data_IF_944393713699
#
_entry.id   IF_944393713699
#
_cell.length_a   1.000
_cell.length_b   1.000
_cell.length_c   1.000
_cell.angle_alpha   90.00
_cell.angle_beta   90.00
_cell.angle_gamma   90.00
#
_symmetry.space_group_name_H-M   'P 1'
#
loop_
_entity.id
_entity.type
_entity.pdbx_description
1 polymer ?
#
# COMPACT_ATOMS: atom_id res chain seq x y z
N UNK A 1 15.92 -47.49 -38.83
CA UNK A 1 16.15 -46.73 -37.50
C UNK A 1 15.33 -45.07 -37.51
N UNK A 2 15.15 -44.87 -38.56
CA UNK A 2 14.16 -43.23 -38.25
C UNK A 2 13.08 -43.30 -37.98
N UNK A 3 12.17 -44.39 -38.24
CA UNK A 3 11.02 -44.34 -37.47
C UNK A 3 11.22 -44.24 -35.82
N UNK A 4 12.01 -44.84 -35.21
CA UNK A 4 12.10 -44.37 -33.41
C UNK A 4 12.80 -43.24 -33.04
N UNK A 5 13.02 -41.97 -34.08
CA UNK A 5 13.85 -40.86 -34.07
C UNK A 5 12.66 -39.93 -34.72
N UNK A 6 11.78 -40.09 -35.29
CA UNK A 6 10.56 -39.19 -35.31
C UNK A 6 9.66 -39.55 -34.40
N UNK A 7 9.51 -40.35 -33.82
CA UNK A 7 8.44 -40.74 -32.96
C UNK A 7 9.11 -40.03 -31.18
N UNK A 8 10.27 -40.19 -31.02
CA UNK A 8 10.70 -39.08 -30.01
C UNK A 8 10.76 -37.84 -30.37
N UNK A 9 11.03 -37.27 -31.33
CA UNK A 9 11.27 -35.99 -31.67
C UNK A 9 9.82 -35.14 -31.36
N UNK A 10 8.52 -36.16 -32.00
CA UNK A 10 7.39 -35.70 -32.02
C UNK A 10 6.58 -35.72 -29.89
N UNK A 11 7.16 -36.92 -30.01
CA UNK A 11 6.98 -36.94 -28.03
C UNK A 11 7.50 -35.52 -27.47
N UNK A 12 8.89 -35.19 -28.11
CA UNK A 12 9.27 -33.99 -27.48
C UNK A 12 8.83 -32.39 -27.60
N UNK A 13 8.34 -32.34 -28.71
CA UNK A 13 7.90 -30.90 -29.07
C UNK A 13 5.97 -31.26 -28.16
N UNK A 14 5.64 -32.08 -28.49
CA UNK A 14 4.14 -32.56 -27.86
C UNK A 14 4.17 -32.11 -26.31
N UNK A 15 4.93 -32.83 -25.63
CA UNK A 15 5.43 -32.43 -23.98
C UNK A 15 6.03 -30.70 -24.01
N UNK A 16 7.04 -30.19 -24.60
CA UNK A 16 7.12 -28.60 -24.34
C UNK A 16 6.05 -27.78 -25.10
N UNK A 17 5.13 -28.49 -25.80
CA UNK A 17 3.67 -27.49 -26.28
C UNK A 17 3.28 -27.93 -25.08
N UNK A 18 2.66 -28.92 -24.02
CA UNK A 18 1.93 -28.95 -23.44
C UNK A 18 2.53 -28.26 -22.00
N UNK A 19 3.96 -28.60 -21.93
CA UNK A 19 4.69 -27.63 -20.88
C UNK A 19 4.98 -25.78 -20.86
N UNK A 20 4.73 -25.80 -22.35
CA UNK A 20 4.49 -24.54 -22.66
C UNK A 20 2.87 -23.81 -22.66
N UNK A 21 1.78 -24.71 -22.80
CA UNK A 21 0.56 -24.58 -22.66
C UNK A 21 0.30 -24.38 -20.97
N UNK A 22 0.56 -25.20 -20.31
CA UNK A 22 0.33 -25.21 -18.53
C UNK A 22 1.35 -24.05 -18.08
N UNK A 23 2.07 -23.80 -18.79
CA UNK A 23 3.10 -22.11 -17.72
C UNK A 23 2.03 -21.51 -18.30
N UNK A 24 1.42 -21.16 -19.32
CA UNK A 24 1.05 -19.78 -20.22
C UNK A 24 -0.53 -19.93 -19.53
N UNK A 25 -1.11 -21.43 -19.30
CA UNK A 25 -2.82 -20.91 -18.83
C UNK A 25 -2.69 -20.88 -17.29
N UNK A 26 -1.56 -20.95 -16.57
CA UNK A 26 -1.89 -21.06 -14.98
C UNK A 26 -2.16 -19.38 -14.54
N UNK A 27 -2.74 -19.40 -13.77
CA UNK A 27 -3.18 -18.37 -12.92
C UNK A 27 -2.13 -18.75 -11.91
N UNK A 28 -0.80 -17.60 -11.99
CA UNK A 28 0.07 -17.25 -11.09
C UNK A 28 -0.13 -15.66 -10.72
N UNK A 29 -1.42 -14.94 -10.42
CA UNK A 29 -1.76 -13.63 -9.85
C UNK A 29 -1.36 -13.66 -8.40
N UNK A 30 -0.76 -12.77 -7.55
CA UNK A 30 -0.41 -13.04 -6.55
C UNK A 30 -1.35 -13.12 -5.52
N UNK A 31 -1.27 -13.50 -4.36
CA UNK A 31 -2.38 -13.34 -3.33
C UNK A 31 -2.95 -11.88 -3.06
N UNK A 32 -4.74 -11.66 -2.71
CA UNK A 32 -4.88 -10.54 -1.99
C UNK A 32 -4.24 -10.71 -0.93
N UNK A 33 -4.01 -8.91 -0.51
CA UNK A 33 -3.56 -8.25 1.16
C UNK A 33 -4.40 -9.14 1.90
N UNK A 34 -3.84 -9.44 2.77
CA UNK A 34 -4.44 -9.90 4.07
C UNK A 34 -3.98 -9.10 5.20
N UNK A 35 -4.95 -9.63 6.60
CA UNK A 35 -4.29 -8.66 7.80
C UNK A 35 -3.30 -9.86 8.53
N UNK A 36 -3.25 -10.73 8.15
CA UNK A 36 -2.27 -11.43 9.29
C UNK A 36 -0.70 -11.15 9.08
N UNK A 37 -0.87 -11.18 7.33
CA UNK A 37 0.55 -11.14 6.76
C UNK A 37 1.12 -9.40 6.87
N UNK A 38 0.03 -8.21 6.53
CA UNK A 38 0.05 -7.38 7.54
C UNK A 38 0.46 -7.07 8.87
N UNK A 39 -0.41 -7.57 10.25
CA UNK A 39 0.68 -7.82 11.03
C UNK A 39 2.31 -8.51 11.29
N UNK A 40 2.19 -9.57 10.94
CA UNK A 40 3.38 -9.72 10.80
C UNK A 40 4.47 -9.16 10.17
N UNK A 41 4.68 -8.03 9.16
CA UNK A 41 5.16 -7.15 8.39
C UNK A 41 5.13 -6.57 9.55
N UNK A 42 4.91 -5.49 10.28
CA UNK A 42 4.85 -4.54 11.31
C UNK A 42 5.10 -5.03 12.39
N UNK A 43 4.97 -6.63 12.75
CA UNK A 43 5.65 -6.73 14.09
C UNK A 43 7.03 -6.97 13.66
N UNK A 44 7.41 -7.37 12.72
CA UNK A 44 8.92 -7.50 12.34
C UNK A 44 9.69 -6.50 11.93
N UNK A 45 9.08 -5.20 11.60
CA UNK A 45 9.77 -4.08 11.33
C UNK A 45 9.83 -3.05 13.24
N UNK A 46 9.00 -3.31 13.54
CA UNK A 46 8.99 -3.06 15.58
C UNK A 46 10.25 -3.39 16.56
N UNK A 47 10.83 -5.05 15.67
CA UNK A 47 11.51 -5.27 16.47
C UNK A 47 12.97 -5.11 15.88
N UNK A 48 13.02 -5.08 14.75
CA UNK A 48 14.00 -4.50 13.47
C UNK A 48 14.55 -2.64 14.76
N UNK A 49 13.30 -2.20 15.01
CA UNK A 49 13.23 -0.44 15.37
C UNK A 49 13.85 -0.44 16.78
N UNK A 50 13.24 -1.69 17.71
CA UNK A 50 14.03 -1.60 18.95
C UNK A 50 15.24 -2.33 19.26
N UNK A 51 15.81 -2.84 18.17
CA UNK A 51 17.63 -3.38 18.16
C UNK A 51 18.16 -2.06 18.02
N UNK A 52 18.16 -1.21 17.35
CA UNK A 52 18.73 0.03 17.12
C UNK A 52 19.12 0.85 17.85
N UNK A 53 17.57 1.04 18.63
CA UNK A 53 18.16 1.92 19.55
C UNK A 53 18.59 1.62 20.82
N UNK A 54 19.34 -0.08 20.93
CA UNK A 54 20.05 -0.04 22.37
C UNK A 54 21.72 -0.11 21.68
N UNK A 55 21.96 0.22 20.70
CA UNK A 55 23.75 0.39 19.84
C UNK A 55 23.82 1.49 19.97
N UNK A 56 23.25 2.82 20.08
CA UNK A 56 23.70 4.19 20.55
C UNK A 56 23.93 4.75 21.76
N UNK A 57 24.19 3.80 22.92
CA UNK A 57 24.66 4.65 24.34
C UNK A 57 25.79 4.15 24.44
N UNK A 58 26.92 3.92 23.71
CA UNK A 58 28.48 4.47 24.40
C UNK A 58 29.45 5.36 23.92
N UNK A 59 29.32 6.15 24.11
CA UNK A 59 30.78 7.55 24.08
C UNK A 59 30.30 8.33 24.96
N UNK A 60 31.04 8.13 26.28
CA UNK A 60 31.62 9.14 27.72
C UNK A 60 32.45 10.37 26.83
N UNK A 61 32.12 11.48 26.55
CA UNK A 61 32.64 12.68 26.84
C UNK A 61 33.23 13.19 28.17
N UNK A 62 34.59 13.44 28.37
CA UNK A 62 34.52 13.67 29.60
C UNK A 62 34.91 15.28 29.13
N UNK A 63 34.64 15.92 30.14
CA UNK A 63 34.50 17.44 30.04
C UNK A 63 35.61 17.70 31.15
N UNK A 64 36.21 18.62 30.51
CA UNK A 64 37.37 19.56 31.08
C UNK A 64 36.77 20.41 31.37
N UNK A 65 36.70 21.24 32.67
CA UNK A 65 36.37 22.72 33.35
C UNK A 65 37.17 23.93 32.81
N UNK A 66 36.90 24.66 32.17
CA UNK A 66 37.55 26.12 32.47
C UNK A 66 37.02 27.55 32.42
N UNK A 67 36.85 28.26 33.95
CA UNK A 67 36.72 28.95 34.63
C UNK A 67 37.54 30.57 33.38
N UNK A 68 36.12 31.00 33.65
CA UNK A 68 36.35 32.66 33.09
C UNK A 68 35.67 33.58 33.94
N UNK A 69 35.79 34.64 34.47
CA UNK A 69 34.62 35.54 35.07
C UNK A 69 34.33 36.75 34.14
N UNK A 70 33.45 37.26 34.92
CA UNK A 70 32.21 38.32 33.78
C UNK A 70 33.05 39.77 33.86
N UNK A 71 32.57 40.11 32.49
CA UNK A 71 32.32 41.83 32.23
C UNK A 71 30.91 42.21 31.48
N UNK A 72 30.55 43.24 32.20
CA UNK A 72 29.40 44.18 32.10
C UNK A 72 28.75 44.16 30.99
N UNK A 73 27.07 44.68 30.73
CA UNK A 73 26.07 45.61 30.28
C UNK A 73 26.01 45.79 28.50
N UNK A 74 24.93 45.54 28.47
CA UNK A 74 23.54 46.81 27.72
C UNK A 74 22.76 46.29 27.27
N UNK A 75 21.33 46.20 27.32
CA UNK A 75 20.12 46.13 26.97
C UNK A 75 19.80 46.94 25.90
N UNK A 76 19.39 45.49 24.94
CA UNK A 76 18.02 46.47 23.55
C UNK A 76 17.49 45.42 23.79
N UNK A 77 16.08 45.90 23.35
CA UNK A 77 14.15 45.40 23.63
C UNK A 77 14.39 43.99 23.13
N UNK A 78 13.51 43.56 23.27
CA UNK A 78 12.86 41.88 23.12
C UNK A 78 11.88 41.95 22.30
N UNK A 79 12.40 40.85 21.20
CA UNK A 79 11.21 40.56 20.15
C UNK A 79 10.86 39.06 20.53
N UNK A 80 9.99 38.86 20.95
CA UNK A 80 9.13 37.28 21.90
C UNK A 80 9.33 36.93 20.27
N UNK A 81 9.68 35.69 20.23
CA UNK A 81 9.37 34.43 19.49
C UNK A 81 8.64 33.37 20.54
N UNK A 82 7.87 33.23 19.60
CA UNK A 82 7.00 31.71 20.23
C UNK A 82 7.85 30.80 20.08
N UNK A 83 7.43 30.64 21.55
CA UNK A 83 8.51 29.20 22.38
C UNK A 83 7.24 28.07 22.09
N UNK A 84 7.69 26.92 21.14
CA UNK A 84 7.45 26.15 20.95
C UNK A 84 7.68 24.41 21.98
N UNK A 85 6.56 25.10 22.73
CA UNK A 85 6.25 24.12 24.11
C UNK A 85 6.11 22.89 23.58
N UNK A 86 7.23 21.66 23.08
CA UNK A 86 6.58 20.42 23.23
C UNK A 86 6.51 19.72 24.24
N UNK A 87 4.99 19.87 24.08
CA UNK A 87 4.66 19.05 25.21
C UNK A 87 4.48 17.62 25.14
N UNK A 88 5.50 16.72 25.81
CA UNK A 88 5.64 15.76 26.10
C UNK A 88 4.68 14.89 26.44
N UNK A 89 3.44 15.13 26.09
CA UNK A 89 1.81 14.35 26.91
C UNK A 89 2.92 12.56 27.20
N UNK A 90 2.92 12.51 28.18
CA UNK A 90 3.20 11.21 28.62
C UNK A 90 1.72 11.02 29.50
N UNK A 91 0.67 10.30 28.73
CA UNK A 91 -0.29 9.82 29.33
C UNK A 91 -0.19 8.57 28.42
N UNK A 92 -0.21 7.40 28.82
CA UNK A 92 -0.38 6.01 28.35
C UNK A 92 -1.78 5.96 29.12
N UNK A 93 -2.91 6.51 28.09
CA UNK A 93 -3.73 6.17 28.65
C UNK A 93 -4.32 4.90 27.66
N UNK A 94 -4.16 3.68 28.17
CA UNK A 94 -4.79 2.52 27.49
C UNK A 94 -5.83 2.91 26.85
N UNK A 95 -5.83 2.64 25.18
CA UNK A 95 -6.72 2.16 24.56
C UNK A 95 -7.43 3.29 23.43
N UNK A 96 -7.53 4.02 23.54
CA UNK A 96 -7.85 4.74 22.15
C UNK A 96 -6.80 5.56 20.94
N UNK A 97 -6.97 5.38 20.27
CA UNK A 97 -6.33 5.08 18.74
C UNK A 97 -6.86 7.43 18.56
N UNK A 98 -5.93 7.86 18.69
CA UNK A 98 -6.18 9.40 18.53
C UNK A 98 -4.90 9.73 17.49
N UNK A 99 -4.81 11.26 17.10
CA UNK A 99 -3.68 12.30 16.40
C UNK A 99 -3.97 11.90 15.02
N UNK A 100 -2.99 12.19 14.30
CA UNK A 100 -2.66 11.93 12.80
C UNK A 100 -1.72 11.10 12.27
N UNK A 101 -2.61 10.20 11.38
CA UNK A 101 -1.65 8.83 10.96
C UNK A 101 -1.07 8.87 9.55
N UNK A 102 0.36 8.76 9.26
CA UNK A 102 0.54 9.29 7.93
C UNK A 102 0.37 7.83 7.01
N UNK A 103 0.59 7.19 5.89
CA UNK A 103 0.89 6.19 5.16
C UNK A 103 3.00 6.21 5.35
N UNK A 104 2.96 4.83 5.69
CA UNK A 104 4.56 4.79 5.71
C UNK A 104 4.69 3.58 4.20
N UNK A 105 5.57 4.06 3.21
CA UNK A 105 5.83 3.61 2.55
C UNK A 105 7.42 2.55 2.49
N UNK A 106 8.44 3.35 3.65
CA UNK A 106 9.48 2.55 4.03
C UNK A 106 9.70 1.62 4.55
N UNK A 107 8.54 0.85 5.41
CA UNK A 107 8.57 -0.44 5.89
C UNK A 107 8.45 -1.21 4.85
N UNK A 108 9.13 -2.63 4.97
CA UNK A 108 9.51 -3.61 4.15
C UNK A 108 9.70 -3.37 2.67
N UNK A 109 9.07 -4.10 1.50
CA UNK A 109 9.85 -3.41 0.23
C UNK A 109 8.25 -3.92 -0.86
N UNK A 110 8.32 -3.15 -2.14
CA UNK A 110 7.63 -3.53 -2.78
C UNK A 110 7.71 -4.49 -4.03
N UNK A 111 7.27 -5.36 -3.98
CA UNK A 111 7.41 -6.13 -5.55
C UNK A 111 6.12 -6.62 -5.95
N UNK A 112 5.58 -6.83 -7.29
CA UNK A 112 4.25 -7.19 -7.80
C UNK A 112 4.13 -8.44 -7.63
N UNK A 113 4.51 -9.69 -7.10
CA UNK A 113 4.29 -10.57 -6.50
C UNK A 113 4.06 -10.86 -5.25
N UNK A 114 5.51 -10.41 -4.46
CA UNK A 114 5.58 -10.39 -3.30
C UNK A 114 5.36 -8.63 -2.56
N UNK A 115 4.75 -8.30 -2.13
CA UNK A 115 4.70 -6.59 -1.47
C UNK A 115 4.89 -6.81 0.09
N UNK A 116 5.44 -6.49 0.71
CA UNK A 116 5.91 -6.40 2.10
C UNK A 116 5.49 -4.45 2.68
N UNK A 117 5.55 -3.78 1.58
CA UNK A 117 5.43 -2.79 1.92
C UNK A 117 4.05 -1.87 1.52
N UNK A 118 3.81 -0.97 2.56
CA UNK A 118 2.19 -0.33 1.96
C UNK A 118 2.03 -0.12 0.26
N UNK A 119 0.89 -0.29 -0.50
CA UNK A 119 0.44 -0.14 -1.90
C UNK A 119 -0.84 -0.36 -1.93
N UNK A 120 -1.49 0.59 -3.23
CA UNK A 120 -2.78 0.60 -3.87
C UNK A 120 -2.81 -0.47 -4.77
N UNK A 121 -3.64 -1.64 -5.54
CA UNK A 121 -3.57 -2.53 -6.85
C UNK A 121 -4.86 -2.45 -7.15
N UNK A 122 -5.33 -3.50 -8.02
CA UNK A 122 -6.65 -3.59 -8.61
C UNK A 122 -6.55 -5.42 -8.72
N UNK A 123 -7.40 -5.48 -8.89
CA UNK A 123 -7.58 -7.67 -9.46
C UNK A 123 -8.52 -7.65 -9.96
N UNK A 124 -8.62 -7.71 -11.66
CA UNK A 124 -9.87 -8.34 -12.14
C UNK A 124 -9.50 -9.72 -12.94
N UNK A 125 -10.79 -10.14 -13.39
CA UNK A 125 -10.85 -11.27 -13.87
C UNK A 125 -11.07 -11.34 -14.83
N UNK A 126 -10.13 -12.32 -16.08
CA UNK A 126 -10.11 -11.98 -17.30
C UNK A 126 -10.68 -13.55 -17.93
N UNK A 127 -11.47 -13.42 -18.79
CA UNK A 127 -12.16 -15.16 -19.25
C UNK A 127 -11.39 -14.87 -21.02
N UNK A 128 -10.88 -16.24 -20.80
CA UNK A 128 -9.75 -16.39 -22.18
C UNK A 128 -10.95 -16.76 -23.18
N UNK A 129 -10.41 -16.58 -24.55
CA UNK A 129 -10.75 -17.44 -25.62
C UNK A 129 -10.52 -18.52 -25.42
N UNK A 130 -11.94 -19.37 -26.50
CA UNK A 130 -11.76 -20.95 -26.84
C UNK A 130 -11.87 -21.83 -25.29
N UNK A 131 -12.81 -21.18 -24.25
CA UNK A 131 -12.62 -21.90 -23.47
C UNK A 131 -11.64 -22.63 -22.25
N UNK A 132 -10.06 -21.47 -22.58
CA UNK A 132 -9.09 -21.64 -22.37
C UNK A 132 -9.04 -21.22 -20.86
N UNK A 133 -9.98 -20.97 -20.02
CA UNK A 133 -10.31 -20.52 -18.59
C UNK A 133 -10.43 -19.05 -18.29
N UNK A 134 -10.44 -18.95 -17.16
CA UNK A 134 -9.90 -17.59 -16.18
C UNK A 134 -8.91 -17.57 -15.49
N UNK A 135 -8.36 -16.25 -15.71
CA UNK A 135 -6.71 -15.39 -15.25
C UNK A 135 -6.81 -14.38 -14.42
N UNK A 136 -6.31 -14.06 -13.36
CA UNK A 136 -6.39 -12.88 -12.75
C UNK A 136 -5.40 -11.68 -12.93
N UNK A 137 -5.77 -10.61 -13.65
CA UNK A 137 -4.89 -9.51 -13.77
C UNK A 137 -4.56 -8.66 -12.64
N UNK A 138 -3.06 -8.91 -11.92
CA UNK A 138 -3.68 -7.81 -11.06
C UNK A 138 -2.23 -6.85 -11.39
N UNK A 139 -2.87 -5.37 -10.78
CA UNK A 139 -1.76 -4.41 -10.59
C UNK A 139 -1.30 -3.74 -9.57
N UNK A 140 -0.35 -3.22 -9.47
CA UNK A 140 0.03 -2.07 -7.74
C UNK A 140 0.67 -1.05 -8.36
N UNK A 141 0.15 -0.36 -7.42
CA UNK A 141 1.60 0.97 -7.36
C UNK A 141 2.32 1.46 -5.71
N UNK A 142 3.32 1.15 -5.69
CA UNK A 142 3.99 1.78 -4.05
C UNK A 142 3.38 2.99 -3.66
N UNK A 143 3.36 3.89 -4.86
CA UNK A 143 3.26 5.24 -4.58
C UNK A 143 2.01 6.20 -4.27
N UNK A 144 1.90 5.51 -2.77
CA UNK A 144 0.91 5.79 -1.70
C UNK A 144 0.84 6.68 -1.03
N UNK A 145 0.51 7.55 -0.39
CA UNK A 145 0.50 8.87 0.15
C UNK A 145 -0.93 8.82 0.67
N UNK A 146 -0.99 9.14 2.54
CA UNK A 146 -2.25 9.75 3.05
C UNK A 146 -2.31 10.01 4.27
N UNK A 147 -3.40 10.14 4.56
CA UNK A 147 -3.47 10.80 5.84
C UNK A 147 -4.94 10.24 7.04
N UNK A 148 -4.73 9.96 7.93
CA UNK A 148 -6.09 9.30 8.99
C UNK A 148 -5.71 10.42 10.30
N UNK A 149 -6.90 10.88 10.43
CA UNK A 149 -7.14 11.57 11.46
C UNK A 149 -8.26 11.11 12.71
N UNK A 150 -7.50 10.53 13.94
CA UNK A 150 -8.46 9.90 14.95
C UNK A 150 -8.70 10.68 16.15
N UNK A 151 -10.12 11.35 16.44
CA UNK A 151 -10.62 12.02 17.43
C UNK A 151 -10.99 11.59 18.28
N UNK A 152 -11.00 10.92 19.79
CA UNK A 152 -11.89 10.37 20.29
C UNK A 152 -12.03 9.09 20.30
N UNK A 153 -11.52 8.20 19.90
CA UNK A 153 -12.14 6.70 19.47
C UNK A 153 -12.72 6.50 18.19
N UNK A 154 -12.59 7.93 17.20
CA UNK A 154 -13.36 7.87 15.44
C UNK A 154 -12.63 8.45 14.90
N UNK A 155 -12.23 7.60 13.84
CA UNK A 155 -11.82 8.37 12.27
C UNK A 155 -12.68 8.84 11.75
N UNK A 156 -12.00 10.63 11.50
CA UNK A 156 -12.86 11.33 11.23
C UNK A 156 -12.76 12.08 10.01
N UNK A 157 -11.57 11.60 9.74
CA UNK A 157 -11.09 12.28 8.09
C UNK A 157 -9.55 11.21 7.73
N UNK A 158 -10.02 10.83 6.42
CA UNK A 158 -8.85 9.88 5.69
C UNK A 158 -8.98 10.24 4.14
N UNK A 159 -7.71 10.45 4.01
CA UNK A 159 -7.94 10.66 3.02
C UNK A 159 -6.30 9.92 1.84
N UNK A 160 -6.68 9.26 1.34
CA UNK A 160 -5.71 8.19 0.67
C UNK A 160 -5.46 8.55 -0.74
N UNK A 161 -4.14 8.76 -1.46
CA UNK A 161 -3.94 9.36 -2.94
C UNK A 161 -2.73 7.96 -3.61
N UNK A 162 -2.79 7.39 -4.39
CA UNK A 162 -2.30 6.67 -4.74
C UNK A 162 -1.76 6.85 -6.37
N UNK A 163 -0.53 7.32 -7.10
CA UNK A 163 -0.10 7.71 -8.14
C UNK A 163 0.00 6.37 -8.79
N UNK A 164 -0.77 6.43 -10.58
CA UNK A 164 -0.63 5.68 -10.81
C UNK A 164 -0.04 5.55 -12.02
N UNK A 165 1.01 6.42 -12.48
CA UNK A 165 1.91 6.41 -13.03
C UNK A 165 3.05 5.52 -13.40
N UNK A 166 3.23 5.09 -12.11
CA UNK A 166 4.34 3.80 -11.28
C UNK A 166 3.70 2.44 -11.53
N UNK A 167 2.33 2.66 -11.59
CA UNK A 167 1.67 1.22 -11.98
C UNK A 167 1.97 -0.09 -12.41
N UNK A 168 2.35 -1.23 -11.93
CA UNK A 168 2.89 -2.36 -12.38
C UNK A 168 1.88 -3.08 -12.66
N UNK A 169 1.97 -3.93 -13.24
CA UNK A 169 0.86 -5.33 -13.29
C UNK A 169 1.98 -6.96 -13.01
N UNK A 170 1.19 -8.12 -12.75
CA UNK A 170 2.04 -9.19 -12.84
C UNK A 170 2.51 -9.76 -14.50
N UNK A 171 2.15 -8.77 -15.28
CA UNK A 171 2.82 -9.05 -16.68
C UNK A 171 2.90 -7.94 -17.21
N UNK A 172 4.60 -7.44 -16.98
CA UNK A 172 4.92 -6.72 -17.62
C UNK A 172 4.09 -5.62 -19.20
N UNK A 173 3.96 -6.53 -19.93
CA UNK A 173 3.44 -6.11 -21.33
C UNK A 173 1.78 -5.73 -21.41
N UNK A 174 1.65 -5.92 -20.00
CA UNK A 174 0.75 -5.09 -20.24
C UNK A 174 -0.09 -3.53 -18.66
N UNK A 175 1.52 -3.38 -18.52
CA UNK A 175 1.83 -1.90 -17.70
C UNK A 175 0.90 -0.76 -18.81
N UNK A 176 1.52 -0.88 -19.98
CA UNK A 176 1.40 0.76 -20.79
C UNK A 176 -0.04 0.87 -21.31
N UNK A 177 -0.53 -0.13 -21.37
CA UNK A 177 -1.99 -0.60 -21.80
C UNK A 177 -2.59 -0.08 -20.25
N UNK A 178 -2.22 -0.81 -19.31
CA UNK A 178 -3.35 -0.57 -18.32
C UNK A 178 -3.11 1.22 -17.88
N UNK A 179 -1.97 1.84 -17.83
CA UNK A 179 -1.78 3.21 -17.69
C UNK A 179 -2.57 3.79 -18.63
N UNK A 180 -2.95 3.67 -19.80
CA UNK A 180 -3.44 4.07 -20.60
C UNK A 180 -5.37 3.97 -20.52
N UNK A 181 -5.32 2.96 -20.46
CA UNK A 181 -6.86 2.90 -20.01
C UNK A 181 -7.23 3.74 -18.38
N UNK A 182 -6.45 3.74 -17.83
CA UNK A 182 -6.75 4.66 -16.81
C UNK A 182 -6.22 5.98 -16.76
N UNK A 183 -5.73 6.52 -18.13
CA UNK A 183 -5.44 7.86 -18.84
C UNK A 183 -4.59 8.13 -17.62
N UNK A 184 -3.67 8.10 -17.70
CA UNK A 184 -2.49 8.02 -15.85
C UNK A 184 -2.03 9.43 -16.52
N UNK A 185 -1.79 9.67 -18.10
CA UNK A 185 -1.18 10.80 -18.16
C UNK A 185 -1.77 11.92 -18.07
N UNK A 186 -3.17 12.39 -18.15
CA UNK A 186 -3.73 13.33 -17.42
C UNK A 186 -4.30 13.19 -16.20
N UNK A 187 -4.88 12.06 -15.35
CA UNK A 187 -5.02 11.56 -14.30
C UNK A 187 -4.51 10.74 -13.62
N UNK A 188 -3.14 11.34 -13.07
CA UNK A 188 -2.24 10.61 -12.95
C UNK A 188 -2.81 9.59 -11.24
N UNK A 189 -3.56 10.13 -11.03
CA UNK A 189 -3.99 9.89 -9.22
C UNK A 189 -5.04 8.96 -8.81
N UNK A 190 -5.01 7.87 -8.21
CA UNK A 190 -6.40 7.68 -7.71
C UNK A 190 -7.06 8.12 -6.57
N UNK A 191 -7.84 8.66 -6.20
CA UNK A 191 -8.13 9.90 -4.61
C UNK A 191 -9.18 9.00 -3.62
N UNK A 192 -8.67 8.40 -2.85
CA UNK A 192 -9.94 7.93 -1.60
C UNK A 192 -10.37 9.31 -0.53
N UNK A 193 -11.60 9.61 -0.14
CA UNK A 193 -11.86 10.49 0.89
C UNK A 193 -12.85 9.77 1.59
N UNK A 194 -12.69 9.83 2.76
CA UNK A 194 -13.75 9.39 3.61
C UNK A 194 -14.94 10.12 3.85
N UNK A 195 -16.33 10.00 3.71
CA UNK A 195 -17.46 10.64 3.90
C UNK A 195 -18.13 10.63 4.73
N UNK A 196 -17.97 10.28 5.65
CA UNK A 196 -18.71 10.20 7.25
C UNK A 196 -17.65 9.59 8.18
N UNK A 197 -17.56 9.80 9.43
CA UNK A 197 -16.89 9.59 10.52
C UNK A 197 -16.88 8.29 11.34
N UNK A 198 -16.36 7.45 11.00
CA UNK A 198 -16.36 5.82 11.75
C UNK A 198 -15.98 5.65 13.59
N UNK A 199 -16.80 5.56 14.02
CA UNK A 199 -16.27 5.05 15.52
C UNK A 199 -15.34 3.87 15.43
N UNK A 200 -14.15 3.84 16.16
CA UNK A 200 -13.16 2.99 16.05
C UNK A 200 -12.90 2.41 17.34
N UNK A 201 -13.26 0.79 17.76
CA UNK A 201 -12.97 0.34 19.30
C UNK A 201 -11.46 0.18 19.34
N UNK A 202 -10.55 0.89 20.07
CA UNK A 202 -9.07 0.17 19.79
C UNK A 202 -8.44 -0.98 20.47
N UNK A 203 -9.57 -1.68 20.91
CA UNK A 203 -8.95 -2.80 22.03
C UNK A 203 -8.77 -4.24 21.02
N UNK A 204 -9.08 -3.64 19.87
CA UNK A 204 -9.23 -5.07 18.39
C UNK A 204 -8.82 -4.87 17.20
N UNK A 205 -8.92 -5.99 16.34
CA UNK A 205 -9.00 -5.98 14.89
C UNK A 205 -10.21 -5.10 14.62
N UNK A 206 -10.42 -3.85 14.16
CA UNK A 206 -11.13 -3.12 13.32
C UNK A 206 -11.46 -3.36 12.60
N UNK A 207 -13.21 -4.04 12.24
CA UNK A 207 -13.38 -4.77 10.82
C UNK A 207 -14.78 -3.55 10.63
N UNK A 208 -15.12 -2.72 9.56
CA UNK A 208 -15.75 -2.15 9.67
C UNK A 208 -16.04 -1.96 7.62
N UNK A 209 -16.93 -1.58 7.55
CA UNK A 209 -17.83 -0.81 6.55
C UNK A 209 -17.64 0.72 6.06
N UNK A 210 -16.74 1.14 5.28
CA UNK A 210 -16.23 2.67 5.10
C UNK A 210 -16.65 3.24 4.08
N UNK A 211 -17.74 4.40 4.15
CA UNK A 211 -18.19 4.98 2.99
C UNK A 211 -17.02 6.55 2.68
N UNK A 212 -17.05 6.51 1.14
CA UNK A 212 -16.32 7.09 0.78
C UNK A 212 -16.40 7.38 -0.75
N UNK A 213 -15.84 8.81 -1.16
CA UNK A 213 -15.25 8.85 -2.91
C UNK A 213 -14.41 8.44 -3.19
N UNK A 214 -14.39 8.02 -4.17
CA UNK A 214 -12.85 7.24 -4.77
C UNK A 214 -13.42 7.83 -6.50
N UNK A 215 -12.19 8.92 -6.71
CA UNK A 215 -11.80 9.27 -8.16
C UNK A 215 -10.96 8.55 -8.66
N UNK A 216 -11.42 7.98 -9.87
CA UNK A 216 -9.90 7.57 -10.80
C UNK A 216 -10.66 8.06 -11.90
N UNK A 217 -9.13 8.65 -13.24
CA UNK A 217 -9.45 8.91 -14.14
C UNK A 217 -10.33 10.13 -14.26
N UNK A 218 -10.49 10.97 -13.23
CA UNK A 218 -10.90 12.19 -13.28
C UNK A 218 -12.57 11.97 -12.76
N UNK A 219 -13.11 10.82 -12.62
CA UNK A 219 -14.47 11.01 -11.96
C UNK A 219 -14.96 10.24 -10.89
N UNK A 220 -15.20 10.73 -10.09
CA UNK A 220 -15.25 10.51 -8.84
C UNK A 220 -16.82 10.18 -8.12
N UNK A 221 -16.77 8.94 -8.07
CA UNK A 221 -18.14 7.80 -7.06
C UNK A 221 -18.24 7.82 -5.37
N UNK A 222 -19.32 7.56 -5.51
CA UNK A 222 -19.42 6.85 -3.57
C UNK A 222 -19.01 5.50 -4.05
N UNK A 223 -18.15 4.90 -2.97
CA UNK A 223 -18.05 3.81 -2.74
C UNK A 223 -18.19 3.32 -1.24
N UNK A 224 -18.25 2.01 -1.05
CA UNK A 224 -18.12 1.57 0.47
C UNK A 224 -16.71 0.29 0.59
N UNK A 225 -16.20 0.99 1.66
CA UNK A 225 -14.79 -0.02 1.53
C UNK A 225 -14.65 -0.92 2.73
N UNK A 226 -14.38 -2.17 2.71
CA UNK A 226 -14.72 -3.34 3.43
C UNK A 226 -13.28 -3.18 3.99
N UNK A 227 -13.04 -2.77 5.27
CA UNK A 227 -11.96 -2.25 6.18
C UNK A 227 -11.54 -2.59 7.62
N UNK A 228 -10.50 -3.62 7.53
CA UNK A 228 -9.58 -4.40 8.26
C UNK A 228 -8.75 -3.30 8.65
N UNK A 229 -8.59 -2.91 10.53
CA UNK A 229 -7.40 -2.27 10.82
C UNK A 229 -7.11 -2.68 11.84
N UNK A 230 -5.83 -3.01 12.47
CA UNK A 230 -4.98 -3.09 13.74
C UNK A 230 -3.40 -2.57 14.16
N UNK A 231 -3.69 -1.66 15.56
CA UNK A 231 -2.48 -1.37 15.92
C UNK A 231 -1.71 -2.70 16.35
N UNK A 232 -0.23 -2.33 15.85
CA UNK A 232 0.73 -3.52 16.07
C UNK A 232 1.91 -2.46 16.48
N UNK A 233 2.16 -2.60 17.88
CA UNK A 233 3.22 -1.40 18.36
C UNK A 233 2.65 0.10 18.39
N UNK A 234 3.61 0.89 17.71
CA UNK A 234 3.61 2.15 17.07
C UNK A 234 3.23 2.54 15.78
N UNK A 235 2.63 1.11 15.00
CA UNK A 235 2.08 0.81 13.51
C UNK A 235 0.83 0.63 13.37
N UNK A 236 -0.13 1.23 12.68
CA UNK A 236 -1.33 0.91 12.63
C UNK A 236 -1.03 0.10 11.07
N UNK A 237 -1.51 -1.01 11.04
CA UNK A 237 -1.81 -1.85 9.85
C UNK A 237 -3.70 -2.15 8.97
N UNK A 238 -3.50 -1.60 7.62
CA UNK A 238 -4.70 -1.63 7.07
C UNK A 238 -4.97 -1.99 6.30
N UNK A 239 -6.06 -3.05 5.95
CA UNK A 239 -6.54 -4.03 4.32
C UNK A 239 -7.67 -3.45 4.40
N UNK A 240 -7.84 -2.63 3.05
CA UNK A 240 -8.81 -2.15 2.26
C UNK A 240 -9.20 -3.18 1.35
N UNK A 241 -10.80 -3.24 0.89
CA UNK A 241 -11.12 -4.33 -0.51
C UNK A 241 -12.05 -3.35 -0.54
N UNK A 242 -12.71 -2.91 -2.09
CA UNK A 242 -13.87 -2.52 -2.34
C UNK A 242 -14.24 -3.03 -4.20
N UNK A 243 -15.27 -3.00 -4.67
CA UNK A 243 -15.64 -3.71 -5.94
C UNK A 243 -16.07 -2.25 -6.46
N UNK A 244 -15.35 -2.19 -7.73
CA UNK A 244 -15.74 -0.93 -8.77
C UNK A 244 -15.94 -1.92 -10.16
N UNK A 245 -16.58 -0.92 -11.12
CA UNK A 245 -17.19 -1.25 -12.29
C UNK A 245 -16.73 -0.09 -13.46
N UNK A 246 -15.53 -0.73 -13.54
CA UNK A 246 -15.03 0.51 -14.74
C UNK A 246 -15.26 1.10 -15.53
N UNK A 247 -16.39 1.01 -16.37
CA UNK A 247 -17.22 1.82 -16.99
C UNK A 247 -17.86 3.19 -16.23
N UNK A 248 -17.80 3.14 -14.75
CA UNK A 248 -18.34 4.03 -13.65
C UNK A 248 -17.18 4.79 -13.64
N UNK A 249 -16.32 4.93 -14.06
CA UNK A 249 -15.17 5.76 -13.97
C UNK A 249 -14.26 5.82 -15.20
N UNK A 250 -15.45 5.85 -16.51
CA UNK A 250 -15.42 6.13 -18.05
C UNK A 250 -13.71 5.04 -18.48
N UNK A 251 -13.59 4.27 -17.63
CA UNK A 251 -12.44 3.32 -18.20
C UNK A 251 -12.92 2.13 -18.94
N UNK A 252 -12.70 1.93 -20.29
CA UNK A 252 -12.18 0.98 -20.87
C UNK A 252 -11.36 -0.18 -20.91
N UNK A 253 -11.99 -1.55 -20.68
CA UNK A 253 -10.94 -2.44 -20.36
C UNK A 253 -9.64 -2.99 -21.39
N UNK A 254 -8.61 -2.99 -21.38
CA UNK A 254 -7.57 -2.95 -22.44
C UNK A 254 -8.24 -4.53 -22.68
N UNK A 255 -8.58 -4.09 -24.34
CA UNK A 255 -8.68 -5.51 -25.25
C UNK A 255 -7.16 -6.09 -25.66
N UNK A 256 -7.41 -8.06 -25.23
CA UNK A 256 -6.34 -8.30 -25.98
C UNK A 256 -6.74 -9.48 -26.76
N UNK A 257 -5.78 -10.17 -27.92
CA UNK A 257 -7.08 -11.25 -28.55
C UNK A 257 -7.56 -12.76 -27.99
N UNK A 258 -7.18 -12.70 -27.05
CA UNK A 258 -7.14 -13.63 -26.18
C UNK A 258 -7.96 -13.75 -24.48
N UNK A 259 -8.47 -12.20 -24.78
CA UNK A 259 -9.40 -11.81 -24.01
C UNK A 259 -11.09 -11.60 -24.54
N UNK A 260 -12.09 -12.39 -23.66
CA UNK A 260 -13.48 -11.97 -24.55
C UNK A 260 -13.84 -11.46 -23.34
N UNK A 261 -13.88 -11.54 -22.23
CA UNK A 261 -14.23 -10.74 -21.27
C UNK A 261 -13.28 -10.02 -20.19
N UNK A 262 -13.87 -8.84 -19.42
CA UNK A 262 -13.15 -8.59 -18.30
C UNK A 262 -14.32 -7.99 -17.21
#
# INVERSE_FOLDING_TARGET
>A
MTKKLVLTTVTLIALAALAGWWFLLRDNAPPPPDMESAIQIASAAQLTASTTTTTSVANTSTVVPTTISPTSTTEVPTTIAPTSTTQILDSVETGAVAGTWMVDTSIGSFGIDESTSSFVGFRIQEVLARGIGEVTAVGRTPLVDGTLNFIEGSLTKAEITADLTELRTDRSMRDSKVQSALNTKTHPNAVFILNKTIPVNSEQMIESTVPGSLTVNGVTNQIEVELQAQLVGQIMTVVGKFEVTLSDYQVEAPSAPVVVSV
#
